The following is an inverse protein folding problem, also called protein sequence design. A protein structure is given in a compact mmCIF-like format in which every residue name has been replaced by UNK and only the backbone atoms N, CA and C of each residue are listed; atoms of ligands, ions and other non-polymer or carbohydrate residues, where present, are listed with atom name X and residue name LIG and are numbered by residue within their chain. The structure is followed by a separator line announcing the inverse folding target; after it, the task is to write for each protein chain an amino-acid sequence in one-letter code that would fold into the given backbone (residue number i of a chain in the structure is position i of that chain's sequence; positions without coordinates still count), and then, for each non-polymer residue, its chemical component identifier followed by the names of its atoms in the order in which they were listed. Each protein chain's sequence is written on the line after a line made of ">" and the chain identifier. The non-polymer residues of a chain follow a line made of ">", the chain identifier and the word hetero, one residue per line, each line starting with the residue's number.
data_IF_283453696413
#
_entry.id   IF_283453696413
#
_cell.length_a   1.000
_cell.length_b   1.000
_cell.length_c   1.000
_cell.angle_alpha   90.00
_cell.angle_beta   90.00
_cell.angle_gamma   90.00
#
_symmetry.space_group_name_H-M   'P 1'
#
loop_
_entity.id
_entity.type
_entity.pdbx_description
1 polymer ?
#
# COMPACT_ATOMS: atom_id res chain seq x y z
N UNK A 1 14.85 -1.33 19.32
CA UNK A 1 13.47 -1.33 18.14
C UNK A 1 12.35 -0.46 18.32
N UNK A 2 11.67 -0.64 19.54
CA UNK A 2 10.62 0.36 20.04
C UNK A 2 10.99 1.71 20.00
N UNK A 3 12.18 2.03 21.18
CA UNK A 3 12.64 3.61 21.36
C UNK A 3 13.25 4.08 19.76
N UNK A 4 13.56 3.31 18.88
CA UNK A 4 14.00 3.78 17.90
C UNK A 4 12.72 4.18 16.77
N UNK A 5 11.47 3.81 17.15
CA UNK A 5 10.80 3.69 16.35
C UNK A 5 9.65 5.05 17.18
N UNK A 6 9.79 5.32 17.93
CA UNK A 6 9.20 6.45 18.69
C UNK A 6 9.62 7.70 18.16
N UNK A 7 11.07 7.31 18.19
CA UNK A 7 12.09 8.88 17.66
C UNK A 7 12.13 8.99 16.55
N UNK A 8 11.30 8.11 15.49
CA UNK A 8 11.59 8.28 13.57
C UNK A 8 10.07 8.66 13.52
N UNK A 9 11.10 10.08 12.68
CA UNK A 9 9.64 11.66 12.50
C UNK A 9 8.95 10.43 11.25
N UNK A 10 9.47 9.81 10.62
CA UNK A 10 8.98 9.60 9.45
C UNK A 10 7.77 8.50 9.79
N UNK A 11 8.13 7.52 10.61
CA UNK A 11 6.76 6.75 10.75
C UNK A 11 5.76 7.17 12.20
N UNK A 12 5.97 7.94 12.92
CA UNK A 12 5.34 8.69 13.65
C UNK A 12 4.45 9.76 12.84
N UNK A 13 4.90 9.98 11.57
CA UNK A 13 4.04 11.06 10.96
C UNK A 13 3.06 10.53 9.81
N UNK A 14 3.51 8.95 9.32
CA UNK A 14 2.52 8.33 8.79
C UNK A 14 1.32 7.65 9.93
N UNK A 15 1.85 7.49 11.12
CA UNK A 15 0.73 7.34 11.82
C UNK A 15 -0.21 8.54 12.49
N UNK A 16 -0.11 9.48 12.43
CA UNK A 16 -0.23 11.03 12.92
C UNK A 16 -1.61 10.97 12.01
N UNK A 17 -0.84 11.23 10.51
CA UNK A 17 -1.78 11.52 9.43
C UNK A 17 -3.03 10.17 9.18
N UNK A 18 -2.95 8.93 9.28
CA UNK A 18 -4.03 8.27 9.39
C UNK A 18 -5.12 8.54 10.68
N UNK A 19 -4.43 8.42 11.27
CA UNK A 19 -5.31 8.49 13.18
C UNK A 19 -6.28 9.94 12.74
N UNK A 20 -5.34 11.02 12.37
CA UNK A 20 -6.56 12.19 12.04
C UNK A 20 -7.36 12.51 10.71
N UNK A 21 -7.51 11.29 9.98
CA UNK A 21 -8.34 10.83 8.91
C UNK A 21 -9.71 10.22 9.62
N UNK A 22 -8.62 9.51 10.87
CA UNK A 22 -10.14 8.43 11.54
C UNK A 22 -10.53 8.99 12.35
N UNK A 23 -9.98 10.06 12.83
CA UNK A 23 -10.94 11.33 13.71
C UNK A 23 -12.08 12.32 12.93
N UNK A 24 -12.29 11.68 11.46
CA UNK A 24 -13.24 12.71 10.48
C UNK A 24 -14.42 11.94 10.66
N UNK A 25 -15.08 12.96 10.73
CA UNK A 25 -16.98 12.53 10.94
C UNK A 25 -17.41 12.10 9.38
N UNK A 26 -16.85 11.74 8.34
CA UNK A 26 -17.08 11.58 6.93
C UNK A 26 -16.42 9.90 6.94
N UNK A 27 -17.86 9.28 6.69
CA UNK A 27 -17.24 8.05 6.38
C UNK A 27 -16.70 7.47 5.48
N UNK A 28 -16.88 8.09 3.97
CA UNK A 28 -15.81 7.79 2.66
C UNK A 28 -14.57 8.52 2.79
N UNK A 29 -13.99 9.63 3.51
CA UNK A 29 -12.48 10.10 3.75
C UNK A 29 -12.05 8.66 5.20
N UNK A 30 -12.57 8.13 5.87
CA UNK A 30 -12.09 7.08 6.63
C UNK A 30 -11.65 5.80 5.83
N UNK A 31 -12.78 5.33 4.58
CA UNK A 31 -12.80 4.61 3.64
C UNK A 31 -11.43 4.84 2.93
N UNK A 32 -11.24 5.71 2.29
CA UNK A 32 -9.83 6.50 1.77
C UNK A 32 -8.80 6.20 2.34
N UNK A 33 -8.61 6.84 3.76
CA UNK A 33 -7.53 6.29 4.57
C UNK A 33 -7.47 5.10 4.96
N UNK A 34 -8.41 4.38 5.32
CA UNK A 34 -8.14 2.90 5.61
C UNK A 34 -7.63 1.88 4.49
N UNK A 35 -7.82 2.27 2.94
CA UNK A 35 -7.18 1.68 1.94
C UNK A 35 -5.82 2.00 1.31
N UNK A 36 -5.32 3.28 1.99
CA UNK A 36 -4.40 3.53 2.13
C UNK A 36 -3.26 3.09 3.09
N UNK A 37 -3.58 2.71 4.32
CA UNK A 37 -3.15 2.33 5.28
C UNK A 37 -3.00 0.26 4.67
N UNK A 38 -4.30 0.31 4.09
CA UNK A 38 -3.71 -1.36 3.92
C UNK A 38 -3.29 -2.00 2.50
N UNK A 39 -3.51 -1.48 1.40
CA UNK A 39 -2.80 -0.86 0.54
C UNK A 39 -1.67 -0.54 0.10
N UNK A 40 -1.02 0.14 0.73
CA UNK A 40 0.25 1.03 0.03
C UNK A 40 1.05 1.26 1.68
N UNK A 41 0.53 1.90 2.74
CA UNK A 41 1.70 1.90 3.97
C UNK A 41 2.11 0.68 4.63
N UNK A 42 1.41 -0.28 4.55
CA UNK A 42 1.25 -1.95 5.12
C UNK A 42 2.54 -2.01 3.78
N UNK A 43 2.46 -2.23 2.79
CA UNK A 43 3.26 -2.58 1.60
C UNK A 43 4.53 -1.95 1.16
N UNK A 44 4.70 -0.84 2.13
CA UNK A 44 5.80 0.14 2.42
C UNK A 44 7.25 -0.75 3.06
N UNK A 45 6.12 -1.59 4.12
CA UNK A 45 7.51 -2.15 5.04
C UNK A 45 7.96 -3.69 4.35
N UNK A 46 7.44 -4.10 3.31
CA UNK A 46 7.32 -6.20 3.26
C UNK A 46 8.42 -5.81 1.91
N UNK A 47 8.76 -4.36 1.13
CA UNK A 47 9.91 -4.77 0.47
C UNK A 47 11.07 -5.49 0.92
N UNK A 48 11.35 -4.98 1.89
CA UNK A 48 13.03 -5.82 2.20
C UNK A 48 12.73 -7.27 2.57
N UNK A 49 11.94 -7.87 3.22
CA UNK A 49 11.93 -9.09 3.09
C UNK A 49 11.54 -9.64 2.30
N UNK A 50 10.75 -9.36 1.54
CA UNK A 50 10.50 -9.85 -0.37
C UNK A 50 11.92 -10.30 -1.29
N UNK A 51 12.25 -8.80 -0.78
CA UNK A 51 14.00 -8.52 -1.41
C UNK A 51 15.08 -9.69 -0.90
N UNK A 52 15.03 -10.50 0.47
CA UNK A 52 15.80 -11.13 0.76
C UNK A 52 15.35 -12.24 0.61
N UNK A 53 14.05 -12.79 0.49
CA UNK A 53 13.25 -14.16 -0.23
C UNK A 53 13.58 -14.35 -1.54
N UNK A 54 13.31 -13.38 -2.31
CA UNK A 54 14.05 -13.85 -4.08
C UNK A 54 15.27 -14.22 -3.85
N UNK A 55 16.18 -14.07 -2.97
CA UNK A 55 17.71 -14.72 -3.04
C UNK A 55 17.37 -15.99 -2.63
N UNK A 56 16.44 -15.92 -1.68
CA UNK A 56 16.70 -17.72 -0.86
C UNK A 56 16.90 -17.48 0.80
N UNK A 57 16.98 -15.95 1.02
CA UNK A 57 16.87 -15.33 2.27
C UNK A 57 16.03 -15.08 3.29
N UNK A 58 16.17 -15.36 4.10
CA UNK A 58 14.71 -15.07 5.21
C UNK A 58 13.31 -15.28 4.74
N UNK A 59 13.47 -16.49 4.33
CA UNK A 59 11.96 -17.63 3.81
C UNK A 59 11.51 -17.35 4.90
N UNK A 60 11.39 -17.84 6.03
CA UNK A 60 10.35 -18.19 7.28
C UNK A 60 9.46 -16.51 7.78
N UNK A 61 10.42 -15.91 7.37
CA UNK A 61 10.05 -14.55 7.73
C UNK A 61 9.21 -13.79 6.24
N UNK A 62 9.88 -13.88 5.22
CA UNK A 62 8.73 -13.80 4.05
C UNK A 62 7.59 -14.29 4.26
N UNK A 63 7.50 -15.86 4.38
CA UNK A 63 6.05 -16.60 4.73
C UNK A 63 5.24 -16.24 5.32
N UNK A 64 5.53 -15.46 6.80
CA UNK A 64 4.29 -14.91 8.17
C UNK A 64 4.35 -13.79 7.01
N UNK A 65 4.94 -12.79 6.80
CA UNK A 65 4.54 -11.53 6.45
C UNK A 65 3.60 -12.03 4.33
N UNK A 66 4.00 -12.93 3.83
CA UNK A 66 2.70 -13.26 3.10
C UNK A 66 1.39 -13.60 3.26
N UNK A 67 1.45 -14.41 4.83
CA UNK A 67 -0.02 -14.26 5.04
C UNK A 67 -0.39 -13.07 5.47
N UNK A 68 0.36 -12.23 6.20
CA UNK A 68 -0.21 -10.61 6.07
C UNK A 68 -0.42 -9.99 4.52
N UNK A 69 -0.05 -10.66 3.99
CA UNK A 69 -0.26 -9.77 2.56
C UNK A 69 -1.12 -9.96 2.16
N UNK A 70 -2.09 -11.35 2.55
CA UNK A 70 -3.27 -11.95 1.99
C UNK A 70 -4.04 -11.11 2.33
N UNK A 71 -4.08 -10.97 4.03
CA UNK A 71 -5.33 -10.41 4.96
C UNK A 71 -5.49 -8.77 4.38
N UNK A 72 -3.93 -8.15 4.44
CA UNK A 72 -4.62 -6.76 3.96
C UNK A 72 -4.83 -6.43 2.52
N UNK A 73 -4.77 -7.91 1.52
CA UNK A 73 -5.06 -7.74 -0.18
C UNK A 73 -6.81 -7.72 0.04
N UNK A 74 -7.11 -8.50 0.89
CA UNK A 74 -8.98 -8.59 1.04
C UNK A 74 -9.37 -6.97 1.83
N UNK A 75 -8.59 -7.21 2.82
CA UNK A 75 -8.99 -6.08 3.29
C UNK A 75 -9.37 -4.76 2.72
N UNK A 76 -8.04 -4.49 1.90
CA UNK A 76 -8.40 -3.27 1.11
C UNK A 76 -9.07 -3.38 -0.15
N UNK A 77 -9.10 -4.41 -0.88
CA UNK A 77 -9.97 -4.42 -1.68
C UNK A 77 -11.66 -4.35 -1.16
N UNK A 78 -12.08 -4.81 0.10
CA UNK A 78 -13.01 -4.61 0.30
C UNK A 78 -13.88 -3.44 1.03
N UNK A 79 -12.96 -2.49 1.75
CA UNK A 79 -12.89 -1.13 2.38
C UNK A 79 -13.01 -0.60 0.48
N UNK A 80 -12.49 -0.62 0.03
CA UNK A 80 -12.17 -0.19 -1.34
C UNK A 80 -13.88 -0.69 -2.42
N UNK A 81 -14.62 -1.32 -2.60
CA UNK A 81 -15.77 -1.68 -2.77
C UNK A 81 -16.61 -0.97 -1.67
N UNK A 82 -16.34 -0.83 -0.60
CA UNK A 82 -17.48 -0.11 0.12
C UNK A 82 -17.56 1.24 -0.24
N UNK A 83 -16.31 1.60 -0.23
CA UNK A 83 -16.14 2.56 -0.75
C UNK A 83 -16.73 3.50 -2.28
N UNK A 84 -16.08 2.62 -2.81
CA UNK A 84 -17.22 3.09 -4.47
C UNK A 84 -18.42 2.91 -4.36
N UNK A 85 -19.05 1.93 -3.53
CA UNK A 85 -20.66 1.79 -3.30
C UNK A 85 -21.16 3.12 -2.52
N UNK A 86 -20.23 3.74 -1.81
CA UNK A 86 -20.61 4.85 -1.35
C UNK A 86 -20.67 6.17 -2.31
N UNK A 87 -19.90 5.85 -3.42
CA UNK A 87 -20.32 7.27 -4.04
C UNK A 87 -21.17 6.62 -4.94
N UNK A 88 -22.21 5.79 -4.84
CA UNK A 88 -23.25 5.63 -5.70
C UNK A 88 -24.61 6.68 -5.19
N UNK A 89 -24.10 6.92 -3.46
CA UNK A 89 -25.41 8.11 -2.84
C UNK A 89 -25.34 9.08 -2.95
N UNK A 90 -23.99 10.33 -3.66
CA UNK A 90 -23.71 11.26 -3.54
C UNK A 90 -23.62 12.23 -4.76
N UNK A 91 -23.61 13.55 -4.52
CA UNK A 91 -23.95 13.89 -6.14
C UNK A 91 -22.46 13.83 -7.15
N UNK A 92 -22.17 14.20 -8.06
CA UNK A 92 -21.29 14.34 -8.79
C UNK A 92 -19.63 15.43 -8.63
N UNK A 93 -20.26 16.48 -7.82
CA UNK A 93 -19.39 17.68 -6.97
C UNK A 93 -18.89 17.12 -6.02
N UNK A 94 -19.66 16.22 -4.91
CA UNK A 94 -18.93 15.52 -4.00
C UNK A 94 -18.08 13.97 -4.19
N UNK A 95 -18.47 13.57 -5.45
CA UNK A 95 -17.27 12.33 -5.72
C UNK A 95 -15.85 13.27 -6.04
N UNK A 96 -16.23 14.38 -6.81
CA UNK A 96 -14.91 14.72 -7.63
C UNK A 96 -13.93 15.24 -6.13
N UNK A 97 -14.76 15.99 -5.08
CA UNK A 97 -13.79 16.60 -4.25
C UNK A 97 -13.40 15.23 -3.39
N UNK A 98 -14.05 13.91 -3.39
CA UNK A 98 -13.68 13.20 -2.27
C UNK A 98 -12.50 12.22 -3.46
N UNK A 99 -12.29 12.27 -4.61
CA UNK A 99 -11.32 12.09 -5.66
C UNK A 99 -9.94 12.94 -5.46
N UNK A 100 -10.11 14.44 -5.40
CA UNK A 100 -9.71 15.45 -5.20
C UNK A 100 -8.86 15.41 -3.79
N UNK A 101 -9.33 14.97 -2.44
CA UNK A 101 -9.16 14.55 -1.57
C UNK A 101 -7.77 13.25 -1.15
N UNK A 102 -8.30 11.94 -2.02
CA UNK A 102 -7.94 11.03 -2.15
C UNK A 102 -6.42 11.37 -2.80
N UNK A 103 -5.99 11.82 -4.21
CA UNK A 103 -5.41 12.36 -4.51
C UNK A 103 -4.22 13.46 -3.43
N UNK A 104 -4.89 14.22 -2.74
CA UNK A 104 -3.95 14.89 -1.93
C UNK A 104 -3.33 13.51 -0.77
N UNK A 105 -4.18 13.02 0.04
CA UNK A 105 -3.88 12.42 0.63
C UNK A 105 -2.76 11.35 0.64
N UNK A 106 -2.99 10.50 -0.78
CA UNK A 106 -2.03 10.10 -1.28
C UNK A 106 -0.39 10.21 -1.40
N UNK A 107 -0.72 11.75 -1.62
CA UNK A 107 0.92 12.44 -2.55
C UNK A 107 1.56 12.80 -0.71
N UNK A 108 0.80 13.30 0.04
CA UNK A 108 1.20 13.38 2.06
C UNK A 108 1.38 12.48 2.03
N UNK A 109 1.27 11.45 1.95
CA UNK A 109 1.84 10.39 2.63
C UNK A 109 2.71 8.93 1.37
N UNK A 110 3.19 9.83 0.05
CA UNK A 110 3.79 8.94 -0.74
C UNK A 110 4.96 9.87 -0.16
N UNK A 111 4.96 11.22 -0.27
CA UNK A 111 6.17 11.96 0.10
C UNK A 111 6.99 11.60 1.49
N UNK A 112 5.82 11.18 2.46
CA UNK A 112 6.55 10.75 3.78
C UNK A 112 7.18 9.63 3.84
N UNK A 113 7.03 8.75 3.17
CA UNK A 113 6.95 7.21 2.79
C UNK A 113 8.71 7.49 1.56
N UNK A 114 8.62 8.16 0.78
CA UNK A 114 9.71 8.69 0.05
C UNK A 114 11.25 9.26 0.91
N UNK A 115 10.71 9.66 1.93
CA UNK A 115 11.80 10.74 2.77
C UNK A 115 12.18 9.37 3.30
N UNK A 116 10.96 8.29 4.35
CA UNK A 116 11.03 7.44 5.10
C UNK A 116 12.85 6.30 4.07
N UNK A 117 12.09 6.29 2.85
CA UNK A 117 12.93 5.56 2.33
C UNK A 117 14.38 5.39 2.19
N UNK A 118 14.29 7.48 1.83
CA UNK A 118 15.85 7.84 1.55
C UNK A 118 16.19 7.55 2.82
N UNK A 119 15.53 7.80 4.18
CA UNK A 119 17.01 7.74 5.27
C UNK A 119 17.13 6.09 5.39
N UNK A 120 15.84 5.38 5.55
CA UNK A 120 16.55 3.98 5.68
C UNK A 120 17.68 3.26 5.01
N UNK A 121 17.33 3.57 3.62
CA UNK A 121 18.15 2.61 2.47
C UNK A 121 19.74 3.33 1.75
N UNK A 122 19.51 4.89 2.26
CA UNK A 122 20.64 5.80 1.83
C UNK A 122 22.19 4.77 1.27
N UNK A 123 22.31 4.06 1.96
CA UNK A 123 23.75 3.86 2.02
C UNK A 123 23.61 1.77 1.23
N UNK A 124 22.85 1.58 1.08
CA UNK A 124 22.13 0.28 0.41
C UNK A 124 21.92 0.31 -1.20
N UNK A 125 22.09 1.41 -1.67
CA UNK A 125 21.85 1.23 -3.17
C UNK A 125 20.64 0.88 -3.61
N UNK A 126 19.47 0.72 -2.96
CA UNK A 126 17.93 0.26 -3.06
C UNK A 126 16.82 1.29 -3.11
N UNK A 127 17.36 2.58 -2.85
CA UNK A 127 15.99 3.75 -2.62
C UNK A 127 15.33 3.91 -4.06
N UNK A 128 15.58 3.71 -5.13
CA UNK A 128 14.91 3.85 -6.16
C UNK A 128 13.91 2.32 -6.35
N UNK A 129 14.62 1.36 -6.49
CA UNK A 129 13.70 -0.12 -6.30
C UNK A 129 12.62 -0.10 -5.36
N UNK A 130 12.52 0.79 -4.21
CA UNK A 130 11.39 0.75 -2.86
C UNK A 130 10.66 1.90 -3.62
N UNK A 131 11.49 3.22 -4.26
CA UNK A 131 10.71 4.29 -4.95
C UNK A 131 9.71 3.82 -5.93
N UNK A 132 10.18 2.76 -6.77
CA UNK A 132 9.54 2.14 -7.69
C UNK A 132 8.17 1.09 -7.20
N UNK A 133 8.40 0.73 -6.16
CA UNK A 133 7.62 -0.66 -5.37
C UNK A 133 6.82 0.71 -4.60
N UNK A 134 7.10 1.62 -3.92
CA UNK A 134 5.93 2.46 -3.39
C UNK A 134 5.21 3.22 -4.80
N UNK A 135 5.11 3.31 -5.41
CA UNK A 135 4.92 4.11 -7.10
C UNK A 135 3.67 2.78 -7.34
N UNK A 136 4.04 2.02 -7.35
CA UNK A 136 3.34 0.32 -7.61
C UNK A 136 2.10 0.30 -6.58
N UNK A 137 2.56 0.39 -5.61
CA UNK A 137 1.41 -0.42 -4.53
C UNK A 137 0.54 1.09 -4.02
N UNK A 138 1.12 2.34 -4.40
CA UNK A 138 0.09 3.37 -4.69
C UNK A 138 -0.84 3.73 -5.88
N UNK A 139 -0.43 2.82 -6.90
CA UNK A 139 -1.58 2.82 -7.77
C UNK A 139 -2.15 1.78 -7.47
N UNK A 140 -2.37 0.79 -7.07
CA UNK A 140 -3.11 -0.40 -6.49
C UNK A 140 -3.77 0.20 -5.38
N UNK A 141 -3.39 0.77 -4.76
CA UNK A 141 -4.27 1.75 -3.66
C UNK A 141 -5.30 2.16 -4.23
N UNK A 142 -4.87 3.37 -5.32
CA UNK A 142 -5.94 3.73 -6.20
C UNK A 142 -6.75 2.79 -7.01
N UNK A 143 -6.52 2.02 -7.42
CA UNK A 143 -7.69 1.10 -8.25
C UNK A 143 -8.31 0.63 -7.24
N UNK A 144 -8.20 -0.26 -6.18
CA UNK A 144 -9.13 -0.46 -5.02
C UNK A 144 -9.92 0.56 -4.65
N UNK A 145 -9.86 1.99 -4.58
CA UNK A 145 -10.72 2.58 -4.86
C UNK A 145 -11.70 3.76 -6.23
N UNK A 146 -11.36 2.71 -7.38
CA UNK A 146 -11.74 2.81 -8.43
C UNK A 146 -11.03 4.03 -8.89
N UNK A 147 -10.01 4.68 -8.80
CA UNK A 147 -9.40 5.85 -9.41
C UNK A 147 -8.53 5.50 -10.36
N UNK A 148 -7.63 5.81 -11.08
CA UNK A 148 -6.94 5.58 -12.37
C UNK A 148 -5.24 5.41 -11.85
N UNK A 149 -4.65 5.18 -12.14
CA UNK A 149 -2.96 4.98 -11.43
C UNK A 149 -2.50 6.33 -12.05
N UNK A 150 -2.05 6.57 -10.50
CA UNK A 150 -1.78 8.04 -10.59
C UNK A 150 0.18 8.24 -11.08
N UNK A 151 1.00 7.48 -10.64
CA UNK A 151 1.77 6.83 -11.20
C UNK A 151 2.41 6.45 -12.52
N UNK A 152 3.33 7.01 -13.38
CA UNK A 152 3.17 6.22 -14.98
C UNK A 152 4.02 4.78 -14.17
N UNK A 153 3.90 3.68 -15.60
CA UNK A 153 4.24 2.66 -15.60
C UNK A 153 5.68 2.48 -15.02
N UNK A 154 6.67 2.85 -15.80
CA UNK A 154 8.05 3.33 -15.85
C UNK A 154 8.79 3.64 -14.31
N UNK A 155 7.84 4.49 -13.97
CA UNK A 155 8.50 4.90 -11.99
C UNK A 155 7.60 3.69 -11.21
N UNK A 156 6.55 2.71 -11.58
CA UNK A 156 6.28 1.56 -11.04
C UNK A 156 6.47 0.51 -11.47
N UNK A 157 7.92 0.52 -12.27
CA UNK A 157 8.50 -0.83 -12.33
C UNK A 157 8.95 -1.63 -11.35
N UNK A 158 8.40 -2.45 -10.62
CA UNK A 158 9.28 -3.58 -9.68
C UNK A 158 10.11 -4.31 -10.45
N UNK A 159 10.82 -4.92 -9.89
CA UNK A 159 11.64 -5.94 -10.64
C UNK A 159 10.90 -7.50 -10.32
N UNK A 160 10.91 -8.15 -11.08
CA UNK A 160 9.86 -9.04 -11.17
C UNK A 160 9.95 -10.48 -10.14
N UNK A 161 11.42 -10.40 -9.43
CA UNK A 161 11.75 -11.20 -8.91
C UNK A 161 11.01 -11.01 -7.24
N UNK A 162 11.07 -9.54 -7.02
CA UNK A 162 10.16 -9.10 -5.62
C UNK A 162 9.00 -8.96 -6.20
N UNK A 163 8.12 -9.02 -7.10
CA UNK A 163 6.58 -9.18 -7.15
C UNK A 163 6.39 -10.63 -7.48
N UNK A 164 7.41 -11.61 -7.55
CA UNK A 164 7.15 -13.13 -7.87
C UNK A 164 7.46 -13.67 -5.87
N UNK A 165 8.26 -13.21 -4.95
CA UNK A 165 8.15 -13.06 -3.60
C UNK A 165 7.18 -12.92 -2.71
N UNK A 166 6.14 -11.51 -3.38
CA UNK A 166 4.89 -11.08 -2.53
C UNK A 166 3.69 -12.45 -3.23
N UNK A 167 3.96 -13.24 -4.24
CA UNK A 167 3.16 -14.12 -4.00
C UNK A 167 3.48 -15.39 -3.79
N UNK A 168 2.46 -16.11 -2.48
CA UNK A 168 2.94 -16.97 -1.94
C UNK A 168 3.20 -18.44 -2.67
N UNK A 169 2.58 -18.81 -4.24
CA UNK A 169 3.23 -19.98 -4.81
C UNK A 169 2.39 -19.50 -6.43
N UNK A 170 3.67 -19.59 -7.45
CA UNK A 170 3.45 -18.85 -8.64
C UNK A 170 2.63 -20.29 -9.55
N UNK A 171 2.83 -21.71 -8.56
CA UNK A 171 2.12 -22.80 -8.83
C UNK A 171 1.02 -23.32 -8.32
N UNK A 172 0.31 -22.44 -7.35
CA UNK A 172 -0.80 -22.48 -6.84
C UNK A 172 -1.65 -21.12 -6.97
N UNK A 173 -2.31 -21.21 -8.27
CA UNK A 173 -3.24 -20.33 -8.60
C UNK A 173 -4.20 -20.09 -7.76
N UNK A 174 -4.19 -19.81 -6.47
CA UNK A 174 -5.53 -18.94 -5.78
C UNK A 174 -5.44 -17.93 -5.98
N UNK A 175 -5.95 -17.45 -7.41
CA UNK A 175 -7.13 -16.20 -7.52
C UNK A 175 -8.15 -16.29 -6.75
N UNK A 176 -8.30 -16.00 -5.63
CA UNK A 176 -9.69 -15.67 -4.38
C UNK A 176 -10.14 -14.56 -4.91
N UNK A 177 -10.68 -14.44 -6.11
CA UNK A 177 -11.56 -13.51 -7.12
C UNK A 177 -12.08 -14.21 -8.40
N UNK A 178 -11.51 -15.78 -8.81
CA UNK A 178 -12.02 -15.99 -10.05
C UNK A 178 -12.87 -17.57 -9.42
N UNK A 179 -12.95 -17.96 -7.92
CA UNK A 179 -13.61 -18.99 -7.75
C UNK A 179 -13.32 -20.76 -7.70
N UNK A 180 -12.25 -20.73 -8.60
CA UNK A 180 -10.89 -21.67 -9.26
C UNK A 180 -10.41 -22.04 -8.41
N UNK A 181 -10.74 -22.59 -6.96
CA UNK A 181 -10.18 -23.60 -6.04
C UNK A 181 -10.62 -25.51 -6.15
N UNK A 182 -9.67 -25.96 -7.25
CA UNK A 182 -9.94 -27.23 -7.36
C UNK A 182 -8.70 -27.45 -6.08
#
# INVERSE_FOLDING_TARGET
>A
AYAWSEENNPLQRKAQIILAHYASDNPLRKKIASVFLESFLFYSGFWLPMYFSSRGKLTNTADLIRLIIRDEAVHGYYIGYKFQKGLEYISESAREELKNFALDLLMELYDNEARYTEELYAETGWVDDVKAFLCYNANKALMNLGYEALFPSEMAEVNPAILAALSPNADENHDFFSGSGS
#
